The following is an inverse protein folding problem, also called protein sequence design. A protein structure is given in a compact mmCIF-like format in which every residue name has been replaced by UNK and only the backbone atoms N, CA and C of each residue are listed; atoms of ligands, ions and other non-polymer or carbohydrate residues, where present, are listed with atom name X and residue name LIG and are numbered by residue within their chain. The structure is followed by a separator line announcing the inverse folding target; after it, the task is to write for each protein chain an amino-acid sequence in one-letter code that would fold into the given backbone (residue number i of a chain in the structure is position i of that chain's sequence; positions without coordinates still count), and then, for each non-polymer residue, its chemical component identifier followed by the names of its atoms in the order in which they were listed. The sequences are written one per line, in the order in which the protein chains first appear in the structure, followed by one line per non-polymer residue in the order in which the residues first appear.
data_IF_911689164979
#
_entry.id   IF_911689164979
#
_cell.length_a   1.000
_cell.length_b   1.000
_cell.length_c   1.000
_cell.angle_alpha   90.00
_cell.angle_beta   90.00
_cell.angle_gamma   90.00
#
_symmetry.space_group_name_H-M   'P 1'
#
loop_
_entity.id
_entity.type
_entity.pdbx_description
1 polymer ?
#
# COMPACT_ATOMS: atom_id res chain seq x y z
N UNK A 1 6.24 -15.51 -46.84
CA UNK A 1 7.33 -15.07 -47.55
C UNK A 1 8.31 -16.02 -47.09
N UNK A 2 8.91 -17.00 -47.94
CA UNK A 2 9.85 -18.66 -47.59
C UNK A 2 11.24 -18.13 -47.58
N UNK A 3 12.41 -19.13 -47.78
CA UNK A 3 13.55 -19.15 -47.18
C UNK A 3 14.26 -18.37 -49.08
N UNK A 4 13.65 -19.04 -50.10
CA UNK A 4 14.09 -18.72 -51.37
C UNK A 4 13.88 -17.05 -51.50
N UNK A 5 12.56 -16.41 -51.01
CA UNK A 5 12.02 -15.28 -51.43
C UNK A 5 13.37 -14.32 -50.55
N UNK A 6 13.70 -14.66 -49.32
CA UNK A 6 14.96 -13.96 -48.52
C UNK A 6 16.03 -13.78 -49.08
N UNK A 7 16.02 -15.04 -49.84
CA UNK A 7 17.74 -14.97 -50.62
C UNK A 7 17.76 -14.28 -51.84
N UNK A 8 16.65 -13.91 -52.77
CA UNK A 8 16.88 -13.09 -53.50
C UNK A 8 16.76 -11.53 -53.12
N UNK A 9 16.38 -11.15 -52.15
CA UNK A 9 16.95 -9.73 -51.61
C UNK A 9 18.00 -9.57 -51.57
N UNK A 10 18.40 -7.93 -52.08
CA UNK A 10 19.27 -7.30 -51.96
C UNK A 10 19.94 -7.12 -50.16
N UNK A 11 20.86 -7.16 -49.67
CA UNK A 11 21.32 -6.58 -48.61
C UNK A 11 20.51 -5.43 -47.98
N UNK A 12 20.48 -4.37 -48.98
CA UNK A 12 19.51 -3.34 -48.05
C UNK A 12 18.32 -3.57 -48.25
N UNK A 13 17.36 -4.18 -48.80
CA UNK A 13 16.21 -4.74 -48.63
C UNK A 13 15.70 -5.74 -47.49
N UNK A 14 16.88 -6.56 -47.10
CA UNK A 14 17.28 -7.03 -46.14
C UNK A 14 17.37 -6.36 -44.76
N UNK A 15 18.00 -5.56 -44.50
CA UNK A 15 18.18 -4.17 -44.41
C UNK A 15 17.17 -3.58 -44.02
N UNK A 16 16.15 -3.58 -44.42
CA UNK A 16 14.78 -2.58 -44.04
C UNK A 16 14.06 -3.60 -44.27
N UNK A 17 13.73 -5.03 -44.23
CA UNK A 17 12.89 -5.92 -43.66
C UNK A 17 12.91 -6.28 -42.21
N UNK A 18 14.47 -6.39 -41.77
CA UNK A 18 14.60 -6.27 -40.50
C UNK A 18 14.29 -5.00 -39.64
N UNK A 19 14.48 -4.35 -39.98
CA UNK A 19 14.25 -2.73 -39.22
C UNK A 19 12.67 -2.87 -39.17
N UNK A 20 11.88 -3.01 -40.48
CA UNK A 20 10.30 -3.11 -40.57
C UNK A 20 9.74 -4.20 -39.56
N UNK A 21 10.90 -5.36 -38.90
CA UNK A 21 10.21 -6.54 -37.88
C UNK A 21 10.49 -6.31 -36.72
N UNK A 22 11.53 -5.72 -36.58
CA UNK A 22 11.89 -4.90 -35.35
C UNK A 22 11.47 -4.18 -34.51
N UNK A 23 10.15 -4.65 -33.38
CA UNK A 23 9.40 -4.61 -32.74
C UNK A 23 9.89 -3.46 -31.63
N UNK A 24 9.39 -1.94 -31.27
CA UNK A 24 9.91 -1.25 -30.46
C UNK A 24 9.80 -2.14 -28.78
N UNK A 25 10.61 -2.49 -27.85
CA UNK A 25 10.98 -2.45 -26.94
C UNK A 25 9.45 -1.84 -26.01
N UNK A 26 8.97 -2.98 -25.53
CA UNK A 26 7.87 -2.31 -24.34
C UNK A 26 8.29 -1.52 -23.10
N UNK A 27 7.46 -0.65 -22.90
CA UNK A 27 8.01 0.79 -21.62
C UNK A 27 6.52 0.58 -20.84
N UNK A 28 6.93 0.89 -19.74
CA UNK A 28 5.39 0.93 -18.70
C UNK A 28 4.68 1.95 -19.38
N UNK A 29 4.85 3.19 -20.52
CA UNK A 29 3.43 3.75 -21.68
C UNK A 29 2.95 2.83 -22.29
N UNK A 30 3.53 1.71 -22.72
CA UNK A 30 3.17 0.67 -23.81
C UNK A 30 2.63 -0.56 -23.57
N UNK A 31 2.87 -1.21 -22.19
CA UNK A 31 2.35 -2.58 -21.56
C UNK A 31 2.92 -2.19 -19.87
N UNK A 32 1.87 -3.60 -19.27
CA UNK A 32 1.82 -3.38 -17.59
C UNK A 32 3.51 -3.40 -17.29
N UNK A 33 4.29 -3.41 -17.70
CA UNK A 33 5.62 -2.68 -17.30
C UNK A 33 5.81 -2.09 -16.01
N UNK A 34 6.43 -2.39 -14.73
CA UNK A 34 6.41 -1.15 -13.70
C UNK A 34 7.08 -0.09 -14.64
N UNK A 35 6.79 1.35 -14.12
CA UNK A 35 7.93 2.52 -14.55
C UNK A 35 9.68 2.13 -13.90
N UNK A 36 9.77 1.42 -12.99
CA UNK A 36 11.11 1.22 -12.44
C UNK A 36 11.83 0.01 -13.29
N UNK A 37 10.86 -0.76 -14.39
CA UNK A 37 11.73 -1.35 -15.15
C UNK A 37 12.22 -0.42 -16.43
N UNK A 38 11.91 0.48 -16.59
CA UNK A 38 12.09 1.50 -18.15
C UNK A 38 13.58 1.72 -17.90
N UNK A 39 14.15 1.79 -19.12
CA UNK A 39 15.67 2.76 -18.86
C UNK A 39 15.58 3.98 -18.81
N UNK A 40 16.25 4.80 -17.91
CA UNK A 40 15.94 5.82 -17.19
C UNK A 40 17.00 6.75 -17.74
N UNK A 41 16.68 7.54 -19.32
CA UNK A 41 17.33 8.08 -20.10
C UNK A 41 17.40 9.14 -18.97
N UNK A 42 18.84 9.79 -18.88
CA UNK A 42 19.12 10.74 -18.09
C UNK A 42 18.53 12.04 -18.58
N UNK A 43 17.53 12.84 -18.41
CA UNK A 43 17.12 13.98 -19.24
C UNK A 43 18.04 14.96 -18.34
N UNK A 44 18.52 15.28 -19.92
CA UNK A 44 19.69 16.34 -19.63
C UNK A 44 19.27 17.97 -19.82
N UNK A 45 17.95 17.38 -19.30
CA UNK A 45 17.30 19.10 -19.29
C UNK A 45 15.80 19.06 -18.41
N UNK A 46 16.43 18.57 -17.22
CA UNK A 46 15.71 18.79 -15.66
C UNK A 46 14.82 19.74 -15.21
N UNK A 47 13.86 20.36 -14.94
CA UNK A 47 13.47 21.60 -14.79
C UNK A 47 14.08 21.28 -13.34
N UNK A 48 14.21 22.16 -12.36
CA UNK A 48 14.63 22.21 -10.73
C UNK A 48 13.16 21.61 -10.17
N UNK A 49 13.26 21.04 -9.34
CA UNK A 49 12.32 21.04 -8.76
C UNK A 49 11.96 21.63 -7.61
N UNK A 50 10.84 22.30 -7.59
CA UNK A 50 10.49 22.79 -6.39
C UNK A 50 9.18 23.98 -6.74
N UNK A 51 9.23 24.75 -5.64
CA UNK A 51 7.33 25.86 -5.56
C UNK A 51 8.07 26.57 -6.57
N UNK A 52 7.19 26.92 -7.43
CA UNK A 52 7.60 28.18 -8.83
C UNK A 52 7.55 29.61 -8.43
N UNK A 53 8.13 30.69 -8.67
CA UNK A 53 8.25 31.94 -8.49
C UNK A 53 6.49 32.48 -8.19
N UNK A 54 5.82 33.06 -7.00
CA UNK A 54 4.76 33.60 -6.79
C UNK A 54 3.81 32.15 -6.47
N UNK A 55 4.27 30.86 -6.23
CA UNK A 55 3.65 29.88 -5.29
C UNK A 55 3.32 30.30 -4.36
N UNK A 56 1.57 29.86 -3.69
CA UNK A 56 1.36 30.67 -2.49
C UNK A 56 1.87 29.56 -1.58
N UNK A 57 2.68 29.51 -0.15
CA UNK A 57 3.30 28.26 0.24
C UNK A 57 1.63 27.91 1.11
N UNK A 58 1.54 26.66 1.65
CA UNK A 58 0.63 26.18 2.33
C UNK A 58 1.09 26.02 4.01
N UNK A 59 0.70 27.03 4.99
CA UNK A 59 0.81 27.03 6.26
C UNK A 59 -0.04 25.81 6.87
N UNK A 60 0.37 25.42 8.19
CA UNK A 60 -0.47 25.34 9.14
C UNK A 60 -1.23 26.42 9.83
N UNK A 61 -2.40 25.96 10.40
CA UNK A 61 -3.19 26.71 10.69
C UNK A 61 -2.44 26.69 12.26
N UNK A 62 -2.71 27.68 13.43
CA UNK A 62 -2.64 27.42 14.81
C UNK A 62 -3.46 26.86 15.39
N UNK A 63 -3.26 25.97 16.20
CA UNK A 63 -4.19 24.86 17.16
C UNK A 63 -5.42 26.11 17.52
N UNK A 64 -6.39 25.63 17.35
CA UNK A 64 -7.54 26.20 18.48
C UNK A 64 -7.42 26.14 19.81
N UNK A 65 -6.62 24.92 20.73
CA UNK A 65 -6.96 24.90 21.56
C UNK A 65 -5.48 24.27 21.75
N UNK A 66 -4.06 25.02 21.81
CA UNK A 66 -2.97 24.47 22.65
C UNK A 66 -2.71 24.29 23.72
N UNK A 67 -2.51 22.94 24.41
CA UNK A 67 -2.45 22.40 25.98
C UNK A 67 -1.50 23.36 26.71
N UNK A 68 -0.20 24.22 26.17
CA UNK A 68 0.22 25.22 26.55
C UNK A 68 0.60 26.41 25.92
N UNK A 69 0.45 27.90 26.66
CA UNK A 69 1.14 28.70 26.10
C UNK A 69 2.09 29.63 26.66
N UNK A 70 3.33 29.79 26.05
CA UNK A 70 4.71 30.60 26.63
C UNK A 70 4.60 31.95 26.29
N UNK A 71 4.38 33.17 27.26
CA UNK A 71 4.48 34.23 26.60
C UNK A 71 6.15 34.25 26.81
N UNK A 72 6.70 35.30 25.23
CA UNK A 72 8.44 35.25 25.11
C UNK A 72 8.07 36.85 25.59
N UNK A 73 8.92 37.29 26.52
CA UNK A 73 9.04 39.17 26.50
C UNK A 73 10.43 39.48 26.62
N UNK A 74 10.68 40.50 25.93
CA UNK A 74 12.39 41.13 25.75
C UNK A 74 12.90 41.30 27.21
N UNK A 75 13.81 41.41 27.82
CA UNK A 75 14.34 41.76 28.89
C UNK A 75 14.74 42.76 29.15
N UNK A 76 15.44 43.07 27.86
CA UNK A 76 15.76 45.06 27.53
C UNK A 76 15.58 45.33 26.63
N UNK A 77 15.64 46.32 26.19
CA UNK A 77 15.28 47.65 25.56
C UNK A 77 16.84 47.39 24.60
N UNK A 78 16.46 46.99 23.09
CA UNK A 78 18.16 46.69 22.13
C UNK A 78 18.30 48.37 22.09
N UNK A 79 17.50 49.78 22.11
CA UNK A 79 18.09 50.87 21.57
C UNK A 79 18.44 51.64 22.94
N UNK A 80 18.37 51.83 24.05
CA UNK A 80 18.87 52.07 25.51
C UNK A 80 19.39 51.11 26.17
N UNK A 81 19.34 50.03 26.38
CA UNK A 81 19.87 48.71 26.61
C UNK A 81 19.28 48.87 28.46
N UNK A 82 17.89 49.60 28.91
CA UNK A 82 17.30 49.72 29.56
C UNK A 82 16.19 48.31 30.10
N UNK A 83 16.46 48.12 31.51
CA UNK A 83 15.74 47.04 31.61
C UNK A 83 13.88 46.84 31.33
N UNK A 84 13.46 46.14 30.55
CA UNK A 84 11.69 46.05 30.71
C UNK A 84 11.66 45.30 31.86
N UNK A 85 10.56 45.77 33.06
CA UNK A 85 9.87 45.18 34.03
C UNK A 85 8.76 44.09 33.38
N UNK A 86 8.46 42.96 33.97
CA UNK A 86 7.22 42.42 33.90
C UNK A 86 6.00 42.62 33.62
N UNK A 87 5.51 43.95 34.85
CA UNK A 87 4.27 44.79 34.86
C UNK A 87 4.30 45.74 33.83
N UNK A 88 5.02 45.83 32.89
CA UNK A 88 4.61 46.30 31.71
C UNK A 88 3.89 45.87 30.52
N UNK A 89 2.64 46.37 30.37
CA UNK A 89 1.81 45.78 29.22
C UNK A 89 2.21 45.35 27.75
N UNK A 90 2.40 44.45 27.40
CA UNK A 90 3.04 43.51 26.13
C UNK A 90 2.17 43.23 25.33
N UNK A 91 2.06 43.73 24.25
CA UNK A 91 1.38 43.10 23.03
C UNK A 91 1.46 42.21 22.14
N UNK A 92 0.76 41.35 22.02
CA UNK A 92 1.01 40.10 20.63
C UNK A 92 1.43 40.54 19.36
N UNK A 93 2.76 40.30 19.13
CA UNK A 93 3.03 40.84 17.82
C UNK A 93 3.02 39.73 16.62
N UNK A 94 3.42 38.39 17.39
CA UNK A 94 3.65 36.92 16.53
C UNK A 94 2.81 35.86 17.79
N UNK A 95 2.14 35.05 16.69
CA UNK A 95 2.07 33.35 17.76
C UNK A 95 2.49 32.40 16.37
N UNK A 96 3.02 31.52 17.31
CA UNK A 96 3.78 30.39 16.20
C UNK A 96 3.59 29.27 17.37
N UNK A 97 3.14 28.00 16.67
CA UNK A 97 2.70 26.67 17.51
C UNK A 97 4.08 25.36 17.31
N UNK A 98 4.34 25.46 18.43
CA UNK A 98 5.30 24.11 18.77
C UNK A 98 4.65 23.16 18.95
N UNK A 99 4.79 22.07 17.96
CA UNK A 99 4.09 20.67 18.26
C UNK A 99 5.16 19.25 18.21
N UNK A 100 5.30 18.61 19.34
CA UNK A 100 5.95 18.23 20.07
C UNK A 100 4.99 16.53 20.41
N UNK A 101 6.01 15.78 19.78
CA UNK A 101 5.55 14.38 20.41
C UNK A 101 5.86 13.96 22.03
N UNK A 102 5.22 13.91 22.85
CA UNK A 102 5.21 13.33 24.70
C UNK A 102 6.03 12.20 24.13
N UNK A 103 7.15 11.51 24.83
CA UNK A 103 7.57 10.70 24.97
C UNK A 103 6.83 9.36 25.59
N UNK A 104 6.19 8.24 24.39
CA UNK A 104 5.40 7.41 24.41
C UNK A 104 5.94 6.24 25.58
N UNK A 105 5.33 5.85 26.40
CA UNK A 105 5.77 4.85 27.34
C UNK A 105 4.97 3.80 27.57
N UNK A 106 5.63 2.49 27.10
CA UNK A 106 4.37 1.45 27.32
C UNK A 106 3.75 1.31 28.93
N UNK A 107 2.30 0.91 28.89
CA UNK A 107 1.60 1.09 29.69
C UNK A 107 1.65 -1.05 30.53
N UNK A 108 2.02 -1.45 31.43
CA UNK A 108 2.27 -2.55 32.33
C UNK A 108 1.18 -2.88 32.72
N UNK A 109 0.59 -3.75 32.68
CA UNK A 109 -0.55 -4.23 33.81
C UNK A 109 -0.02 -5.62 33.99
N UNK A 110 0.14 -6.01 35.89
CA UNK A 110 0.31 -7.44 35.87
C UNK A 110 -1.00 -8.08 36.59
N UNK A 111 -0.76 -9.28 35.80
CA UNK A 111 -2.43 -9.76 36.18
C UNK A 111 -2.01 -10.78 37.54
N UNK A 112 -2.31 -10.87 38.92
CA UNK A 112 -2.16 -11.84 39.61
C UNK A 112 -3.09 -13.15 39.88
N UNK A 113 -2.69 -14.38 39.22
CA UNK A 113 -3.50 -15.27 39.56
C UNK A 113 -3.53 -15.70 41.13
N UNK A 114 -4.95 -15.43 41.68
CA UNK A 114 -4.76 -15.83 43.30
C UNK A 114 -5.37 -17.53 43.31
N UNK A 115 -5.23 -18.28 44.31
CA UNK A 115 -5.95 -19.09 44.64
C UNK A 115 -6.33 -19.25 45.95
N UNK A 116 -7.33 -19.51 46.17
CA UNK A 116 -7.96 -19.31 47.86
C UNK A 116 -8.12 -21.35 48.12
N UNK A 117 -8.30 -21.41 49.22
CA UNK A 117 -8.60 -22.75 49.90
C UNK A 117 -10.04 -22.56 50.49
N UNK A 118 -11.11 -23.24 49.92
CA UNK A 118 -12.25 -23.40 50.36
C UNK A 118 -12.64 -23.25 51.28
N UNK A 119 -13.29 -22.47 52.55
CA UNK A 119 -13.70 -22.85 53.85
C UNK A 119 -14.50 -24.01 54.23
N UNK A 120 -15.39 -24.11 53.29
CA UNK A 120 -15.90 -25.84 53.67
C UNK A 120 -16.03 -26.84 53.17
N UNK A 121 -15.06 -27.09 51.69
CA UNK A 121 -14.41 -28.68 51.51
C UNK A 121 -12.76 -28.30 51.40
N UNK A 122 -12.36 -26.87 51.89
CA UNK A 122 -11.03 -27.43 51.77
C UNK A 122 -10.54 -27.69 49.92
N UNK A 123 -11.10 -27.86 49.23
CA UNK A 123 -10.52 -27.57 47.71
C UNK A 123 -9.78 -25.78 47.66
N UNK A 124 -8.50 -26.07 46.72
CA UNK A 124 -7.94 -24.85 46.16
C UNK A 124 -8.62 -24.54 45.08
N UNK A 125 -9.05 -23.30 44.93
CA UNK A 125 -9.75 -22.41 43.84
C UNK A 125 -9.10 -21.49 43.17
N UNK A 126 -8.43 -21.44 41.90
CA UNK A 126 -8.17 -20.51 41.42
C UNK A 126 -8.59 -19.76 40.61
N UNK A 127 -8.10 -18.27 40.68
CA UNK A 127 -8.84 -17.42 39.78
C UNK A 127 -8.99 -17.77 38.40
N UNK A 128 -9.97 -17.79 37.43
CA UNK A 128 -9.65 -17.12 35.98
C UNK A 128 -9.37 -16.42 35.96
N UNK A 129 -8.12 -16.73 34.86
CA UNK A 129 -7.59 -15.36 34.23
C UNK A 129 -8.76 -14.76 32.64
N UNK A 130 -8.30 -13.05 32.71
CA UNK A 130 -8.65 -12.67 31.48
C UNK A 130 -8.14 -13.58 30.09
N UNK A 131 -8.89 -14.00 29.12
CA UNK A 131 -7.99 -13.88 27.79
C UNK A 131 -7.24 -13.40 27.36
N UNK A 132 -7.30 -12.15 27.19
CA UNK A 132 -6.43 -11.13 26.96
C UNK A 132 -4.90 -11.14 27.76
N UNK A 133 -4.88 -11.55 29.07
CA UNK A 133 -3.86 -12.50 29.59
C UNK A 133 -3.24 -14.07 29.51
N UNK A 134 -3.95 -14.08 28.47
CA UNK A 134 -3.61 -15.79 28.38
C UNK A 134 -2.67 -15.77 27.28
N UNK A 135 -1.63 -16.76 26.78
CA UNK A 135 -1.07 -16.74 25.70
C UNK A 135 -0.18 -15.26 25.03
N UNK A 136 -0.09 -14.27 25.36
CA UNK A 136 1.10 -13.55 24.78
C UNK A 136 0.99 -11.89 26.31
N UNK A 137 2.57 -11.88 26.53
CA UNK A 137 2.28 -10.52 27.06
C UNK A 137 2.16 -9.44 26.81
N UNK A 138 1.39 -9.32 25.61
CA UNK A 138 1.29 -8.21 24.80
C UNK A 138 -0.27 -7.72 24.60
N UNK A 139 -0.47 -6.64 24.88
CA UNK A 139 -1.96 -6.63 24.60
C UNK A 139 -2.80 -6.18 23.23
N UNK A 140 -3.83 -6.13 23.02
CA UNK A 140 -4.57 -5.92 21.97
C UNK A 140 -3.98 -4.62 21.36
N UNK A 141 -3.76 -3.48 21.55
CA UNK A 141 -3.17 -2.06 20.89
C UNK A 141 -2.04 -2.11 20.53
N UNK A 142 -1.06 -3.33 20.70
CA UNK A 142 0.31 -3.42 20.25
C UNK A 142 0.20 -4.32 19.57
N UNK A 143 -0.82 -5.47 19.50
CA UNK A 143 -0.86 -6.15 18.09
C UNK A 143 -1.50 -5.64 17.28
N UNK A 144 -2.45 -4.56 17.29
CA UNK A 144 -2.91 -4.10 16.21
C UNK A 144 -2.05 -2.76 15.22
N UNK A 145 -0.87 -1.92 16.59
CA UNK A 145 -0.21 -1.32 15.98
C UNK A 145 0.99 -2.08 15.47
N UNK A 146 1.60 -3.37 15.58
CA UNK A 146 2.45 -4.32 14.92
C UNK A 146 2.03 -4.58 13.81
N UNK A 147 0.74 -5.13 13.20
CA UNK A 147 -0.15 -5.47 12.49
C UNK A 147 -0.17 -4.05 11.09
N UNK A 148 -0.17 -3.08 11.73
CA UNK A 148 -0.90 -1.73 10.65
C UNK A 148 0.70 -1.69 10.26
N UNK A 149 2.18 -1.49 11.02
CA UNK A 149 3.13 -1.30 10.41
C UNK A 149 3.73 -2.16 9.65
N UNK A 150 3.79 -3.42 10.13
CA UNK A 150 3.96 -4.60 8.97
C UNK A 150 2.92 -4.67 7.74
N UNK A 151 1.63 -4.31 8.08
CA UNK A 151 1.09 -4.62 6.92
C UNK A 151 0.90 -3.25 6.00
N UNK A 152 0.43 -2.08 6.39
CA UNK A 152 0.39 -1.13 5.72
C UNK A 152 1.63 -0.18 5.65
N UNK A 153 2.13 -0.08 6.31
CA UNK A 153 3.78 0.82 6.49
C UNK A 153 4.77 -0.37 5.72
N UNK A 154 4.56 -1.39 5.62
CA UNK A 154 5.71 -2.68 5.26
C UNK A 154 6.63 -2.88 5.10
N UNK A 155 7.01 -2.20 6.96
CA UNK A 155 8.25 -2.84 7.62
C UNK A 155 8.45 -4.22 7.48
N UNK A 156 9.96 -4.68 7.66
CA UNK A 156 10.69 -5.60 7.46
C UNK A 156 10.23 -6.05 8.86
N UNK A 157 10.39 -7.32 9.84
CA UNK A 157 10.50 -7.75 11.12
C UNK A 157 11.73 -7.14 11.59
N UNK A 158 12.43 -7.19 11.04
CA UNK A 158 13.84 -6.36 11.44
C UNK A 158 13.81 -4.69 12.03
N UNK A 159 13.33 -4.46 10.88
CA UNK A 159 12.85 -2.69 11.02
C UNK A 159 11.80 -2.89 12.42
N UNK A 160 10.94 -3.23 12.59
CA UNK A 160 9.73 -3.39 13.05
C UNK A 160 9.97 -3.93 14.96
N UNK A 161 11.04 -4.96 14.70
CA UNK A 161 11.59 -4.99 15.94
C UNK A 161 12.46 -4.14 16.42
N UNK A 162 13.45 -3.23 15.66
CA UNK A 162 14.25 -1.56 16.03
C UNK A 162 13.41 -0.74 16.04
N UNK A 163 12.43 -0.59 15.74
CA UNK A 163 11.47 0.76 15.91
C UNK A 163 10.52 0.61 17.25
N UNK A 164 9.83 -0.60 17.49
CA UNK A 164 9.16 -1.18 18.83
C UNK A 164 10.50 -0.31 20.12
N UNK A 165 11.84 -1.08 19.98
CA UNK A 165 12.93 -0.65 21.17
C UNK A 165 13.58 0.75 20.79
N UNK A 166 13.51 1.51 19.94
CA UNK A 166 14.07 2.61 19.48
C UNK A 166 13.21 3.76 20.06
N UNK A 167 11.49 3.56 19.46
CA UNK A 167 10.77 4.58 19.65
C UNK A 167 9.55 4.73 20.96
N UNK A 168 9.58 3.07 21.62
CA UNK A 168 9.04 3.11 23.01
C UNK A 168 9.72 1.69 23.83
N UNK A 169 11.38 1.99 23.72
CA UNK A 169 11.82 1.03 24.88
C UNK A 169 11.35 -0.45 25.09
N UNK A 170 10.53 -1.33 24.00
CA UNK A 170 10.44 -2.30 24.01
C UNK A 170 10.97 -3.65 22.92
N UNK A 171 11.49 -4.32 24.19
CA UNK A 171 12.74 -5.22 23.53
C UNK A 171 11.40 -6.27 22.61
N UNK A 172 10.93 -6.31 21.50
CA UNK A 172 10.01 -7.70 21.04
C UNK A 172 10.73 -8.56 19.80
N UNK A 173 11.39 -9.52 20.02
CA UNK A 173 11.79 -10.19 19.07
C UNK A 173 10.88 -10.53 17.97
N UNK A 174 11.71 -10.93 16.76
CA UNK A 174 11.43 -11.04 15.26
C UNK A 174 10.47 -11.86 15.31
N UNK A 175 10.76 -13.49 15.91
CA UNK A 175 9.47 -14.82 16.13
C UNK A 175 8.27 -14.02 16.91
N UNK A 176 8.56 -13.37 17.92
CA UNK A 176 7.42 -12.74 18.84
C UNK A 176 6.41 -12.12 17.90
N UNK A 177 6.54 -11.03 16.82
CA UNK A 177 6.08 -10.16 16.11
C UNK A 177 5.17 -11.29 15.02
N UNK A 178 6.17 -12.50 14.26
CA UNK A 178 5.63 -13.21 13.99
C UNK A 178 4.36 -13.92 14.58
N UNK A 179 4.45 -14.43 15.77
CA UNK A 179 3.64 -15.06 16.30
C UNK A 179 2.34 -14.14 16.55
N UNK A 180 2.61 -12.42 16.67
CA UNK A 180 1.27 -11.69 17.35
C UNK A 180 0.44 -11.64 15.42
N UNK A 181 1.32 -11.65 14.53
CA UNK A 181 0.33 -11.70 12.94
C UNK A 181 -0.04 -13.26 12.76
N UNK A 182 0.42 -14.37 12.96
CA UNK A 182 0.08 -15.62 13.09
C UNK A 182 -1.48 -15.50 13.85
N UNK A 183 -1.06 -15.01 14.71
CA UNK A 183 -2.71 -15.17 16.31
C UNK A 183 -3.59 -14.25 14.93
N UNK A 184 -3.62 -13.06 14.82
CA UNK A 184 -4.02 -12.12 14.19
C UNK A 184 -4.61 -12.45 13.06
N UNK A 185 -4.54 -13.70 12.06
CA UNK A 185 -4.94 -13.97 11.08
C UNK A 185 -6.26 -15.07 11.14
N UNK A 186 -6.60 -15.55 11.92
CA UNK A 186 -7.82 -16.06 12.25
C UNK A 186 -9.40 -15.25 12.49
N UNK A 187 -8.78 -14.14 12.96
CA UNK A 187 -10.44 -13.14 12.82
C UNK A 187 -10.23 -12.50 11.26
N UNK A 188 -9.66 -12.89 11.07
CA UNK A 188 -9.09 -11.56 9.53
C UNK A 188 -9.40 -12.52 8.35
N UNK A 189 -9.67 -13.55 8.58
CA UNK A 189 -9.80 -15.09 7.48
C UNK A 189 -11.61 -15.00 7.87
N UNK A 190 -12.35 -14.96 8.78
CA UNK A 190 -13.41 -15.09 8.69
C UNK A 190 -13.62 -13.70 8.31
N UNK A 191 -12.96 -12.13 8.31
CA UNK A 191 -13.44 -11.12 7.75
C UNK A 191 -13.48 -11.25 6.28
N UNK A 192 -12.60 -11.49 5.80
CA UNK A 192 -12.35 -12.04 4.27
C UNK A 192 -13.25 -12.87 3.85
N UNK A 193 -13.87 -14.25 4.12
CA UNK A 193 -15.23 -14.92 3.72
C UNK A 193 -16.26 -13.41 3.40
N UNK A 194 -16.57 -12.60 4.47
CA UNK A 194 -17.78 -12.01 4.26
C UNK A 194 -17.47 -10.84 3.28
N UNK A 195 -15.71 -10.25 3.07
CA UNK A 195 -15.85 -9.47 2.05
C UNK A 195 -16.14 -10.25 0.56
N UNK A 196 -15.61 -11.50 0.78
CA UNK A 196 -15.86 -12.31 -0.60
C UNK A 196 -17.22 -11.92 -0.86
N UNK A 197 -18.04 -12.60 -0.23
CA UNK A 197 -19.80 -12.99 -0.16
C UNK A 197 -20.58 -11.59 -0.64
N UNK A 198 -19.82 -10.43 -0.22
CA UNK A 198 -20.36 -8.70 -0.81
C UNK A 198 -19.37 -8.40 -1.97
N UNK A 199 -18.42 -9.22 -2.62
CA UNK A 199 -18.01 -9.23 -4.22
C UNK A 199 -18.44 -10.00 -4.89
N UNK A 200 -19.28 -10.99 -4.52
CA UNK A 200 -20.04 -12.13 -5.11
C UNK A 200 -21.12 -11.87 -5.88
N UNK A 201 -21.98 -11.08 -4.45
CA UNK A 201 -23.12 -10.25 -4.26
C UNK A 201 -23.23 -8.68 -5.47
N UNK A 202 -21.44 -8.52 -5.91
CA UNK A 202 -21.56 -7.29 -6.83
C UNK A 202 -22.32 -7.25 -8.23
N UNK A 203 -22.43 -6.36 -8.85
CA UNK A 203 -23.48 -6.39 -10.27
C UNK A 203 -22.29 -6.01 -11.43
N UNK A 204 -21.01 -5.80 -10.76
CA UNK A 204 -20.08 -5.78 -11.52
C UNK A 204 -18.90 -6.12 -10.77
N UNK A 205 -17.49 -6.72 -11.27
CA UNK A 205 -16.43 -6.75 -10.47
C UNK A 205 -15.51 -6.69 -11.76
N UNK A 206 -14.36 -5.82 -10.95
CA UNK A 206 -13.02 -5.54 -11.78
C UNK A 206 -12.02 -7.01 -11.34
N UNK A 207 -11.16 -7.32 -12.62
CA UNK A 207 -10.05 -8.09 -11.63
C UNK A 207 -8.94 -7.74 -12.62
N UNK A 208 -7.41 -8.00 -11.88
CA UNK A 208 -6.13 -7.61 -12.33
C UNK A 208 -5.36 -8.59 -11.64
N UNK A 209 -4.18 -9.19 -12.19
CA UNK A 209 -3.04 -9.57 -11.66
C UNK A 209 -2.03 -9.22 -12.06
N UNK A 210 -0.71 -9.39 -10.40
CA UNK A 210 0.75 -9.05 -10.94
C UNK A 210 1.64 -10.37 -10.64
N UNK A 211 2.69 -10.33 -11.25
CA UNK A 211 3.77 -11.59 -10.88
C UNK A 211 4.39 -11.08 -9.49
N UNK A 212 4.37 -12.15 -8.58
CA UNK A 212 4.57 -12.12 -7.05
C UNK A 212 6.38 -13.18 -7.21
N UNK A 213 6.44 -13.16 -6.21
CA UNK A 213 7.71 -14.25 -5.89
C UNK A 213 7.01 -14.66 -4.25
N UNK A 214 6.79 -16.05 -3.89
CA UNK A 214 6.77 -16.48 -2.97
C UNK A 214 7.70 -17.29 -2.90
N UNK A 215 8.69 -17.59 -1.83
CA UNK A 215 9.44 -18.64 -1.23
C UNK A 215 10.21 -18.73 -2.71
N UNK A 216 10.69 -18.10 -3.14
CA UNK A 216 11.54 -18.19 -4.31
C UNK A 216 10.77 -18.56 -5.51
N UNK A 217 9.58 -18.55 -5.31
CA UNK A 217 8.52 -19.55 -6.35
C UNK A 217 7.65 -17.98 -7.62
N UNK A 218 7.51 -18.16 -8.55
CA UNK A 218 6.43 -17.40 -9.63
C UNK A 218 5.65 -17.84 -8.46
N UNK A 219 4.91 -16.53 -8.21
CA UNK A 219 3.31 -16.64 -8.33
C UNK A 219 2.60 -15.10 -8.87
N UNK A 220 1.15 -15.07 -8.67
CA UNK A 220 0.46 -14.43 -8.45
C UNK A 220 -0.57 -13.66 -7.50
N UNK A 221 -0.29 -12.35 -7.32
CA UNK A 221 -1.28 -11.49 -6.74
C UNK A 221 -2.29 -11.32 -7.66
N UNK A 222 -3.58 -11.79 -7.32
CA UNK A 222 -4.97 -11.59 -7.68
C UNK A 222 -5.37 -10.15 -6.94
N UNK A 223 -6.17 -9.57 -8.10
CA UNK A 223 -7.04 -8.30 -7.29
C UNK A 223 -8.33 -8.49 -7.54
N UNK A 224 -9.50 -8.64 -6.80
CA UNK A 224 -10.85 -8.51 -7.21
C UNK A 224 -11.41 -7.29 -6.78
N UNK A 225 -12.35 -6.32 -7.22
CA UNK A 225 -13.06 -5.21 -6.89
C UNK A 225 -13.95 -5.15 -7.59
N UNK A 226 -14.88 -4.86 -6.87
CA UNK A 226 -16.20 -3.86 -6.55
C UNK A 226 -16.52 -2.32 -5.95
N UNK A 227 -17.67 -2.11 -5.94
CA UNK A 227 -17.84 -0.69 -5.60
C UNK A 227 -17.73 -0.74 -3.61
N UNK A 228 -17.73 -2.11 -3.56
CA UNK A 228 -18.13 -2.06 -2.10
C UNK A 228 -16.91 -3.41 -1.51
N UNK A 229 -16.41 -3.90 -2.35
CA UNK A 229 -15.40 -4.58 -1.79
C UNK A 229 -14.03 -4.71 -2.44
N UNK A 230 -13.15 -4.95 -2.26
CA UNK A 230 -11.63 -5.76 -2.40
C UNK A 230 -11.03 -6.79 -2.28
N UNK A 231 -10.88 -7.19 -3.09
CA UNK A 231 -10.12 -8.99 -2.53
C UNK A 231 -8.87 -9.01 -2.86
N UNK A 232 -7.83 -9.76 -2.17
CA UNK A 232 -6.68 -9.66 -2.33
C UNK A 232 -6.39 -11.54 -2.69
N UNK A 233 -5.98 -12.02 -3.34
CA UNK A 233 -5.72 -13.40 -3.58
C UNK A 233 -4.34 -13.48 -3.54
N UNK A 234 -3.44 -14.30 -3.20
CA UNK A 234 -2.30 -14.88 -3.61
C UNK A 234 -2.17 -16.61 -4.28
N UNK A 235 -1.92 -16.32 -5.67
CA UNK A 235 -1.66 -17.63 -6.09
C UNK A 235 -0.70 -18.40 -6.81
N UNK A 236 -0.47 -19.71 -6.98
CA UNK A 236 0.78 -19.97 -8.00
C UNK A 236 0.03 -20.02 -9.28
N UNK A 237 -0.44 -19.56 -9.59
CA UNK A 237 -1.13 -20.15 -10.92
C UNK A 237 -1.86 -18.56 -11.14
N UNK A 238 -2.00 -18.36 -12.84
CA UNK A 238 -2.59 -17.55 -13.20
C UNK A 238 -3.46 -18.25 -14.11
N UNK A 239 -4.03 -19.39 -14.30
CA UNK A 239 -5.45 -19.35 -14.69
C UNK A 239 -6.64 -19.03 -14.34
N UNK A 240 -7.74 -18.88 -15.28
CA UNK A 240 -8.85 -18.30 -15.10
C UNK A 240 -9.94 -19.64 -14.03
N UNK A 241 -8.82 -20.11 -13.17
CA UNK A 241 -9.19 -20.98 -12.61
C UNK A 241 -9.23 -20.79 -11.07
N UNK A 242 -8.58 -19.34 -10.74
CA UNK A 242 -8.60 -18.67 -9.49
C UNK A 242 -10.23 -17.86 -9.66
N UNK A 243 -10.36 -17.28 -10.55
CA UNK A 243 -10.81 -16.03 -10.85
C UNK A 243 -12.70 -17.41 -10.57
N UNK A 244 -12.86 -18.43 -11.34
CA UNK A 244 -13.91 -19.66 -10.56
C UNK A 244 -14.20 -19.67 -8.86
N UNK A 245 -12.74 -20.11 -8.84
CA UNK A 245 -12.57 -20.22 -7.06
C UNK A 245 -13.16 -19.22 -6.51
N UNK A 246 -12.76 -17.99 -6.88
CA UNK A 246 -13.38 -16.99 -5.75
C UNK A 246 -14.66 -16.55 -6.01
N UNK A 247 -15.02 -16.44 -7.30
CA UNK A 247 -16.74 -16.26 -7.92
C UNK A 247 -17.71 -17.30 -7.03
N UNK A 248 -17.00 -18.64 -7.10
CA UNK A 248 -17.86 -19.57 -6.88
C UNK A 248 -19.06 -19.81 -7.57
N UNK A 249 -19.09 -19.66 -9.30
CA UNK A 249 -20.11 -19.67 -10.07
C UNK A 249 -20.93 -18.15 -9.48
N UNK A 250 -21.10 -17.31 -9.29
CA UNK A 250 -21.52 -16.11 -9.41
C UNK A 250 -21.07 -15.41 -10.37
N UNK A 251 -22.08 -14.91 -11.53
CA UNK A 251 -21.48 -14.35 -12.17
C UNK A 251 -22.06 -12.78 -12.74
N UNK A 252 -21.24 -11.53 -12.27
CA UNK A 252 -21.60 -10.26 -12.25
C UNK A 252 -22.35 -10.32 -13.53
N UNK A 253 -22.80 -8.77 -13.32
CA UNK A 253 -23.80 -8.29 -15.01
C UNK A 253 -22.86 -7.63 -15.90
N UNK A 254 -21.37 -7.38 -15.01
CA UNK A 254 -20.39 -6.62 -15.65
C UNK A 254 -19.44 -7.38 -14.67
N UNK A 255 -18.56 -7.93 -16.10
CA UNK A 255 -16.73 -8.29 -15.63
C UNK A 255 -15.84 -7.13 -16.58
N UNK A 256 -15.46 -6.42 -15.66
CA UNK A 256 -13.95 -5.52 -15.85
C UNK A 256 -12.48 -6.02 -16.04
N UNK A 257 -11.72 -6.39 -16.95
CA UNK A 257 -10.05 -7.17 -17.19
C UNK A 257 -9.50 -6.38 -18.25
N UNK A 258 -8.25 -6.64 -18.01
CA UNK A 258 -7.51 -6.65 -19.46
C UNK A 258 -7.71 -7.87 -20.31
N UNK A 259 -7.28 -8.04 -21.67
CA UNK A 259 -8.16 -8.98 -22.96
C UNK A 259 -7.27 -10.42 -22.45
N UNK A 260 -6.41 -10.57 -21.43
CA UNK A 260 -5.89 -12.24 -20.86
C UNK A 260 -6.94 -12.58 -21.04
N UNK A 261 -7.13 -14.31 -21.91
CA UNK A 261 -7.80 -14.91 -21.84
C UNK A 261 -8.39 -15.71 -20.52
N UNK A 262 -7.77 -15.97 -19.59
CA UNK A 262 -8.01 -16.53 -18.10
C UNK A 262 -9.05 -15.13 -17.59
N UNK A 263 -8.89 -13.96 -17.77
CA UNK A 263 -10.08 -13.01 -17.16
C UNK A 263 -10.96 -12.98 -18.02
N UNK A 264 -11.93 -13.75 -19.33
CA UNK A 264 -12.52 -13.68 -20.12
C UNK A 264 -13.43 -14.57 -19.26
N UNK A 265 -14.55 -14.21 -20.07
CA UNK A 265 -15.94 -14.86 -19.87
C UNK A 265 -16.54 -15.34 -18.63
N UNK A 266 -16.17 -14.25 -17.48
CA UNK A 266 -16.62 -14.69 -16.23
C UNK A 266 -18.09 -13.63 -15.15
N UNK A 267 -18.15 -12.75 -16.60
CA UNK A 267 -19.25 -12.39 -16.47
C UNK A 267 -20.51 -12.00 -17.28
N UNK A 268 -21.74 -11.56 -17.41
CA UNK A 268 -22.95 -11.38 -18.52
C UNK A 268 -22.63 -10.70 -19.13
N UNK A 269 -21.44 -9.53 -19.26
CA UNK A 269 -21.02 -8.58 -20.02
C UNK A 269 -19.43 -8.32 -19.58
N UNK A 270 -18.53 -8.43 -21.05
CA UNK A 270 -17.22 -7.99 -20.71
C UNK A 270 -16.97 -6.44 -20.59
N UNK A 271 -15.99 -6.11 -20.02
CA UNK A 271 -15.95 -4.82 -20.55
C UNK A 271 -14.42 -4.69 -20.23
N UNK A 272 -13.38 -4.11 -21.40
CA UNK A 272 -12.32 -4.42 -21.55
C UNK A 272 -11.26 -3.13 -20.47
N UNK A 273 -10.61 -3.36 -19.68
CA UNK A 273 -10.01 -2.16 -19.05
C UNK A 273 -9.52 -1.01 -20.45
N UNK A 274 -9.87 0.14 -20.11
CA UNK A 274 -9.38 1.38 -20.84
C UNK A 274 -7.75 1.50 -20.47
N UNK A 275 -7.56 1.32 -19.54
CA UNK A 275 -6.01 1.74 -19.02
C UNK A 275 -5.11 0.66 -20.01
N UNK A 276 -5.81 -0.53 -20.00
CA UNK A 276 -4.76 -1.40 -20.77
C UNK A 276 -4.61 -1.11 -22.18
N UNK A 277 -5.88 -0.84 -22.45
CA UNK A 277 -6.31 -0.37 -23.85
C UNK A 277 -5.71 0.84 -24.10
N UNK A 278 -5.55 1.66 -23.84
CA UNK A 278 -4.76 2.60 -24.02
C UNK A 278 -3.10 2.33 -24.15
N UNK A 279 -2.44 1.75 -23.69
CA UNK A 279 -0.93 0.99 -23.56
C UNK A 279 -1.31 0.09 -24.95
N UNK A 280 -2.47 -0.60 -25.03
CA UNK A 280 -1.83 -1.39 -26.17
C UNK A 280 -2.21 -0.66 -27.67
N UNK A 281 -2.89 0.77 -27.82
CA UNK A 281 -3.10 1.66 -28.41
C UNK A 281 -2.03 2.31 -28.70
N UNK A 282 -1.53 2.47 -27.85
CA UNK A 282 0.05 2.89 -27.47
C UNK A 282 1.12 2.47 -28.42
N UNK A 283 1.14 1.21 -27.70
CA UNK A 283 2.43 0.28 -28.25
C UNK A 283 1.73 0.19 -30.00
N UNK A 284 0.94 -0.01 -30.41
CA UNK A 284 0.23 -0.08 -31.61
C UNK A 284 0.91 1.14 -32.88
N UNK A 285 0.52 2.43 -31.88
CA UNK A 285 1.13 3.44 -32.72
C UNK A 285 2.74 3.58 -32.62
N UNK A 286 3.45 2.91 -31.87
CA UNK A 286 5.28 3.09 -31.93
C UNK A 286 5.44 1.60 -33.02
N UNK A 287 4.70 0.52 -33.22
CA UNK A 287 5.15 -0.60 -33.82
C UNK A 287 4.62 -0.93 -35.02
N UNK A 288 3.65 0.27 -35.64
CA UNK A 288 2.82 0.27 -37.37
C UNK A 288 2.40 1.43 -37.29
N UNK A 289 2.98 1.76 -39.00
CA UNK A 289 2.58 2.77 -39.72
C UNK A 289 0.87 2.19 -39.89
N UNK A 290 0.30 1.65 -39.13
CA UNK A 290 -1.24 0.98 -39.35
C UNK A 290 -1.91 2.54 -38.44
N UNK A 291 -3.10 3.15 -39.63
CA UNK A 291 -3.91 4.20 -38.97
C UNK A 291 -4.83 3.30 -37.78
N UNK A 292 -4.78 2.18 -37.72
CA UNK A 292 -5.66 1.66 -36.64
C UNK A 292 -5.78 2.22 -34.91
N UNK A 293 -4.47 1.63 -35.06
CA UNK A 293 -3.97 2.34 -33.42
C UNK A 293 -4.74 3.95 -33.33
N UNK A 294 -4.60 4.72 -34.57
CA UNK A 294 -4.43 5.86 -34.37
C UNK A 294 -6.29 6.32 -34.15
N UNK A 295 -6.81 5.57 -34.89
CA UNK A 295 -8.58 5.72 -34.91
C UNK A 295 -8.63 5.45 -33.65
N UNK A 296 -8.30 4.35 -32.56
CA UNK A 296 -8.54 3.87 -31.40
C UNK A 296 -8.05 4.93 -30.28
N UNK A 297 -7.32 5.55 -30.51
CA UNK A 297 -6.94 6.61 -30.04
C UNK A 297 -7.98 8.07 -29.86
N UNK A 298 -8.48 8.04 -30.56
CA UNK A 298 -9.68 9.46 -30.97
C UNK A 298 -11.30 8.96 -30.32
#
# INVERSE_FOLDING_TARGET
MNRNDLERLSKEQLVELVLKLQRPAKTSRTSSKPPSADKKERRRNAKPGGAKPGHKGHFRSLAEHPDETVAHRPDSCPACLGKLDDSLAGEVVGEYDEIELPPITPFVRRHLRLAVRCPHCQVLVEADLPIVASGSPFGPRLHGLALYLKTFQALSFARLSAMFEDVFGLKISQGALVKMLARSHKPFAAQKLTIIERLRRAGMVASDETGIRIEAIDSYQWVFLSPDAVVHEARMSRAGQVVRDVMAGHRPKIWLSDAYSAQQNHGAHQQTCLAHLARDVAYGLEASDDNLPFRLKL
#
